data_IF_176747098900
#
_entry.id   IF_176747098900
#
_cell.length_a   1.000
_cell.length_b   1.000
_cell.length_c   1.000
_cell.angle_alpha   90.00
_cell.angle_beta   90.00
_cell.angle_gamma   90.00
#
_symmetry.space_group_name_H-M   'P 1'
#
loop_
_entity.id
_entity.type
_entity.pdbx_description
1 polymer ?
#
# COMPACT_ATOMS: atom_id res chain seq x y z
N UNK A 1 3.56 -5.62 -8.06
CA UNK A 1 4.44 -6.89 -9.13
C UNK A 1 5.35 -7.66 -8.24
N UNK A 2 6.44 -6.99 -8.82
CA UNK A 2 8.01 -7.60 -8.69
C UNK A 2 7.73 -7.55 -6.35
N UNK A 3 7.23 -6.69 -5.85
CA UNK A 3 7.27 -6.78 -4.49
C UNK A 3 6.41 -8.04 -3.85
N UNK A 4 5.14 -8.28 -4.68
CA UNK A 4 4.08 -9.41 -4.21
C UNK A 4 4.40 -10.25 -4.78
N UNK A 5 5.40 -10.75 -5.80
CA UNK A 5 5.75 -12.07 -6.39
C UNK A 5 7.14 -12.32 -5.28
N UNK A 6 7.50 -11.32 -4.67
CA UNK A 6 8.69 -11.74 -3.31
C UNK A 6 7.87 -12.28 -2.08
N UNK A 7 6.49 -11.85 -2.20
CA UNK A 7 5.91 -12.20 -0.50
C UNK A 7 6.23 -10.98 -0.04
N UNK A 8 6.17 -9.68 -0.62
CA UNK A 8 6.33 -8.63 0.50
C UNK A 8 5.14 -7.41 0.14
N UNK A 9 4.77 -7.19 1.16
CA UNK A 9 3.83 -5.67 0.59
C UNK A 9 4.28 -4.71 1.72
N UNK A 10 4.52 -3.15 0.58
CA UNK A 10 5.11 -2.11 1.55
C UNK A 10 4.44 -1.52 2.01
N UNK A 11 2.91 -1.07 2.21
CA UNK A 11 1.89 -1.06 3.37
C UNK A 11 2.17 0.39 3.72
N UNK A 12 2.89 1.32 3.01
CA UNK A 12 3.28 2.63 3.07
C UNK A 12 3.70 3.18 1.80
N UNK A 13 2.96 2.74 1.03
CA UNK A 13 3.18 3.75 -0.59
C UNK A 13 2.46 4.93 -0.69
N UNK A 14 2.86 5.71 -0.91
CA UNK A 14 2.52 7.26 -0.84
C UNK A 14 3.44 7.71 -1.79
N UNK A 15 3.23 9.50 -2.63
CA UNK A 15 4.09 9.87 -3.48
C UNK A 15 5.66 9.74 -3.24
N UNK A 16 5.75 10.78 -1.83
CA UNK A 16 6.97 10.94 -1.46
C UNK A 16 7.58 9.06 -1.42
N UNK A 17 7.07 8.66 -1.20
CA UNK A 17 7.95 7.15 -1.20
C UNK A 17 8.53 7.04 -2.76
N UNK A 18 7.83 7.65 -3.90
CA UNK A 18 8.27 7.03 -5.25
C UNK A 18 9.35 8.13 -6.06
N UNK A 19 10.46 7.70 -5.58
CA UNK A 19 11.80 8.60 -5.90
C UNK A 19 11.94 8.40 -7.80
N UNK A 20 12.00 9.52 -8.12
CA UNK A 20 12.57 9.35 -10.32
C UNK A 20 14.02 9.56 -9.79
N UNK A 21 14.50 8.67 -10.13
CA UNK A 21 16.21 8.86 -10.16
C UNK A 21 16.32 9.19 -11.93
N UNK A 22 18.10 8.98 -12.37
CA UNK A 22 18.15 9.52 -13.87
C UNK A 22 18.03 8.89 -14.75
N UNK A 23 17.52 9.33 -16.00
CA UNK A 23 16.99 8.44 -16.94
C UNK A 23 15.06 8.25 -16.66
N UNK A 24 14.37 9.07 -15.53
CA UNK A 24 13.01 9.25 -15.92
C UNK A 24 12.70 7.36 -15.03
N UNK A 25 13.53 6.88 -14.39
CA UNK A 25 13.57 5.43 -13.51
C UNK A 25 12.84 6.01 -12.45
N UNK A 26 11.42 5.44 -12.25
CA UNK A 26 11.15 5.57 -11.09
C UNK A 26 11.34 4.09 -9.85
N UNK A 27 11.87 4.96 -8.81
CA UNK A 27 12.46 3.59 -7.59
C UNK A 27 10.86 3.81 -7.03
N UNK A 28 10.64 2.80 -5.66
CA UNK A 28 10.10 2.66 -4.48
C UNK A 28 10.99 2.42 -3.32
N UNK A 29 10.81 3.83 -2.35
CA UNK A 29 11.56 4.09 -1.19
C UNK A 29 11.15 3.48 0.42
N UNK A 30 11.42 3.05 1.04
CA UNK A 30 11.04 3.62 2.36
C UNK A 30 10.23 2.13 2.89
N UNK A 31 10.91 0.81 3.48
CA UNK A 31 10.24 -0.39 3.44
C UNK A 31 10.02 -0.46 5.03
N UNK A 32 10.32 0.79 6.01
CA UNK A 32 10.24 0.67 7.25
C UNK A 32 8.99 0.21 8.15
N UNK A 33 7.66 0.07 7.16
CA UNK A 33 6.69 -0.55 7.10
C UNK A 33 6.20 -1.95 6.10
N UNK A 34 7.19 -2.16 5.68
CA UNK A 34 6.84 -3.28 4.83
C UNK A 34 6.67 -4.88 5.76
N UNK A 35 6.34 -6.09 4.93
CA UNK A 35 5.67 -7.12 5.63
C UNK A 35 5.52 -8.13 4.82
N UNK A 36 6.60 -9.31 5.49
CA UNK A 36 6.31 -10.07 4.29
C UNK A 36 4.86 -11.22 5.03
N UNK A 37 4.55 -11.37 3.63
CA UNK A 37 3.05 -11.74 4.00
C UNK A 37 2.57 -13.46 3.07
N UNK A 38 3.93 -14.09 3.01
CA UNK A 38 4.21 -15.34 2.36
C UNK A 38 5.25 -15.74 2.72
N UNK A 39 5.12 -16.83 3.18
CA UNK A 39 6.59 -17.79 3.76
C UNK A 39 7.30 -18.05 2.80
N UNK A 40 8.46 -18.04 2.85
CA UNK A 40 9.53 -18.47 1.33
C UNK A 40 9.88 -20.04 1.56
N UNK A 41 9.70 -20.43 2.96
CA UNK A 41 10.07 -22.38 2.62
C UNK A 41 8.80 -22.98 2.48
N UNK A 42 7.44 -22.31 3.00
CA UNK A 42 6.28 -23.36 2.78
C UNK A 42 5.41 -22.53 1.38
N UNK A 43 5.86 -21.15 0.79
CA UNK A 43 5.22 -20.53 0.23
C UNK A 43 3.24 -20.01 0.19
N UNK A 44 3.47 -20.35 1.93
CA UNK A 44 2.00 -19.82 1.97
C UNK A 44 1.65 -18.77 2.48
N UNK A 45 0.57 -18.32 2.29
CA UNK A 45 0.21 -16.89 2.60
C UNK A 45 -0.46 -16.50 4.04
N UNK A 46 0.22 -15.97 4.72
CA UNK A 46 -0.45 -15.31 6.10
C UNK A 46 -1.31 -13.15 5.71
N UNK A 47 -2.01 -13.62 6.70
CA UNK A 47 -2.80 -12.10 6.94
C UNK A 47 -1.96 -11.15 7.66
N UNK A 48 -2.00 -10.06 7.71
CA UNK A 48 -1.17 -8.94 8.60
C UNK A 48 -2.32 -8.31 9.63
N UNK A 49 -1.62 -8.40 10.75
CA UNK A 49 -2.83 -7.97 11.72
C UNK A 49 -1.81 -6.44 12.10
N UNK A 50 -0.94 -6.20 11.79
CA UNK A 50 -0.49 -4.61 12.03
C UNK A 50 -1.14 -3.48 11.36
N UNK A 51 -1.29 -2.59 11.76
CA UNK A 51 -1.97 -1.50 11.42
C UNK A 51 -1.10 -0.22 11.69
N UNK A 52 -1.16 -0.10 9.65
CA UNK A 52 -0.21 1.28 9.52
C UNK A 52 -0.69 1.87 8.12
N UNK A 53 0.21 2.71 7.56
CA UNK A 53 0.26 3.92 7.03
C UNK A 53 -0.64 4.89 7.25
N UNK A 54 -0.43 5.75 6.68
CA UNK A 54 -0.83 7.82 6.43
C UNK A 54 -2.00 7.76 5.92
N UNK A 55 -3.15 8.41 6.41
CA UNK A 55 -4.06 9.07 6.00
C UNK A 55 -3.66 9.98 4.70
N UNK A 56 -3.97 10.07 3.16
CA UNK A 56 -5.21 9.16 2.52
C UNK A 56 -5.10 8.16 2.32
N UNK A 57 -3.84 7.37 2.28
CA UNK A 57 -3.40 6.45 1.56
C UNK A 57 -4.30 4.87 2.05
N UNK A 58 -4.83 5.03 3.25
CA UNK A 58 -5.24 3.94 4.09
C UNK A 58 -6.22 3.09 3.65
N UNK A 59 -6.25 2.26 3.27
CA UNK A 59 -7.86 1.13 2.94
C UNK A 59 -8.71 0.90 4.20
N UNK A 60 -9.88 1.03 3.97
CA UNK A 60 -10.72 0.68 5.11
C UNK A 60 -10.64 -0.63 5.33
N UNK A 61 -10.10 -1.55 5.07
CA UNK A 61 -9.69 -3.27 5.46
C UNK A 61 -8.42 -3.08 6.94
N UNK A 62 -7.63 -1.72 6.75
CA UNK A 62 -6.86 -1.76 7.90
C UNK A 62 -7.92 -0.94 8.80
N UNK A 63 -8.69 -0.18 8.27
CA UNK A 63 -9.29 0.69 9.39
C UNK A 63 -10.84 -0.20 10.07
N UNK A 64 -10.80 -1.42 9.67
CA UNK A 64 -11.78 -2.30 10.22
C UNK A 64 -10.98 -3.25 11.36
N UNK A 65 -9.51 -3.21 11.41
CA UNK A 65 -9.26 -3.63 12.41
C UNK A 65 -9.16 -5.07 12.21
N UNK A 66 -9.13 -5.54 11.37
CA UNK A 66 -9.46 -7.45 11.30
C UNK A 66 -8.18 -7.85 10.51
N UNK A 67 -7.31 -9.10 10.93
CA UNK A 67 -6.62 -9.27 9.38
C UNK A 67 -6.80 -9.21 8.36
N UNK A 68 -5.75 -8.92 7.66
CA UNK A 68 -6.02 -8.36 5.75
C UNK A 68 -4.86 -8.99 5.18
N UNK A 69 -4.97 -9.05 3.75
CA UNK A 69 -4.18 -9.36 2.63
C UNK A 69 -2.97 -8.09 2.66
N UNK A 70 -2.26 -7.76 2.47
CA UNK A 70 -1.13 -7.16 1.92
C UNK A 70 -1.12 -6.89 0.53
N UNK A 71 -1.30 -7.31 -0.01
CA UNK A 71 -1.15 -6.88 -1.75
C UNK A 71 -2.38 -5.81 -1.74
N UNK A 72 -3.44 -6.45 -1.70
CA UNK A 72 -4.76 -5.30 -1.62
C UNK A 72 -4.72 -3.75 -1.70
N UNK A 73 -3.91 -3.74 0.44
CA UNK A 73 -4.00 -2.37 0.64
C UNK A 73 -2.40 -1.78 -0.74
N UNK A 74 -1.58 -2.25 -1.15
CA UNK A 74 -0.69 -1.58 -1.74
C UNK A 74 -1.27 -1.17 -3.00
N UNK A 75 -2.43 -2.21 -3.48
CA UNK A 75 -3.17 -1.23 -4.93
C UNK A 75 -3.76 -0.64 -4.40
N UNK A 76 -4.71 -0.22 -3.45
CA UNK A 76 -5.50 0.65 -2.72
C UNK A 76 -4.53 2.24 -2.76
N UNK A 77 -3.70 2.02 -2.34
CA UNK A 77 -2.33 3.52 -2.04
C UNK A 77 -2.32 3.74 -3.43
N UNK A 78 -1.75 2.31 -4.67
CA UNK A 78 -1.68 3.20 -5.41
C UNK A 78 -2.44 3.71 -6.92
N UNK A 79 -3.90 3.18 -6.29
CA UNK A 79 -5.13 3.97 -7.00
C UNK A 79 -4.77 5.71 -6.34
N UNK A 80 -4.77 5.62 -5.20
CA UNK A 80 -4.68 7.41 -4.51
C UNK A 80 -3.71 7.88 -5.42
N UNK A 81 -2.36 7.52 -5.56
CA UNK A 81 -1.46 7.88 -6.05
C UNK A 81 -1.78 8.01 -7.30
N UNK A 82 -2.05 7.10 -8.60
CA UNK A 82 -2.20 7.45 -9.43
C UNK A 82 -3.46 8.79 -9.89
N UNK A 83 -4.49 8.72 -9.23
CA UNK A 83 -5.75 9.77 -9.19
C UNK A 83 -4.84 10.76 -8.89
N UNK A 84 -4.30 10.92 -7.88
CA UNK A 84 -3.89 12.50 -7.26
C UNK A 84 -3.02 12.99 -8.38
N UNK A 85 -1.98 12.20 -9.17
CA UNK A 85 -1.38 12.29 -10.19
C UNK A 85 -2.00 12.99 -11.29
N UNK A 86 -3.13 11.92 -12.17
CA UNK A 86 -3.79 12.70 -12.72
C UNK A 86 -4.94 13.95 -12.46
N UNK A 87 -5.11 14.45 -11.47
CA UNK A 87 -6.49 15.09 -11.14
C UNK A 87 -5.74 16.07 -10.31
N UNK A 88 -4.62 16.13 -9.68
CA UNK A 88 -3.68 17.05 -9.01
C UNK A 88 -4.19 17.44 -7.75
N UNK A 89 -4.95 16.51 -7.46
CA UNK A 89 -5.87 16.85 -6.40
C UNK A 89 -6.23 15.08 -5.45
N UNK A 90 -5.92 15.18 -4.01
CA UNK A 90 -6.14 13.79 -3.20
C UNK A 90 -7.98 13.40 -3.81
N UNK A 91 -8.14 12.08 -3.75
CA UNK A 91 -9.57 12.28 -4.11
C UNK A 91 -10.60 12.21 -2.36
N UNK A 92 -10.01 12.03 -1.42
CA UNK A 92 -10.54 11.83 -0.35
C UNK A 92 -9.22 12.14 0.61
N UNK A 93 -9.91 12.91 1.95
CA UNK A 93 -8.54 13.19 3.13
C UNK A 93 -8.74 11.65 3.90
N UNK A 94 -9.66 10.58 3.68
CA UNK A 94 -9.72 9.66 4.68
C UNK A 94 -10.72 8.63 3.56
N UNK A 95 -10.33 7.75 3.85
CA UNK A 95 -11.04 6.03 3.79
C UNK A 95 -12.37 6.45 4.53
N UNK A 96 -13.85 6.80 4.41
CA UNK A 96 -14.72 6.51 4.94
C UNK A 96 -15.33 6.10 4.49
N UNK A 97 -16.75 4.90 5.31
CA UNK A 97 -17.83 4.06 4.96
C UNK A 97 -18.53 5.23 5.10
N UNK A 98 -19.02 5.72 4.34
CA UNK A 98 -20.51 7.43 4.14
C UNK A 98 -21.91 6.67 3.65
N UNK A 99 -22.04 4.56 4.27
CA UNK A 99 -23.11 4.33 3.45
C UNK A 99 -23.78 4.19 5.13
N UNK A 100 -23.74 4.74 6.20
CA UNK A 100 -24.67 4.47 7.60
C UNK A 100 -26.03 5.19 8.12
#
# INVERSE_FOLDING_TARGET
AYLHGLGVAHRDLKAENLLIAKNDILKICDFGLAAFFRDRTTNEKQMLTTYCGIKPYISLKILSKTPYHGEPVDIWSSGIILTTMLTGVFPWTEASDQNS
#
